data_IF_933664264576
#
_entry.id   IF_933664264576
#
_cell.length_a   1.000
_cell.length_b   1.000
_cell.length_c   1.000
_cell.angle_alpha   90.00
_cell.angle_beta   90.00
_cell.angle_gamma   90.00
#
_symmetry.space_group_name_H-M   'P 1'
#
loop_
_entity.id
_entity.type
_entity.pdbx_description
1 polymer ?
#
# COMPACT_ATOMS: atom_id res chain seq x y z
N UNK A 1 -12.11 -7.99 -3.05
CA UNK A 1 -12.95 -6.18 -2.47
C UNK A 1 -12.60 -5.43 -4.21
N UNK A 2 -13.31 -4.42 -4.44
CA UNK A 2 -13.28 -3.25 -5.25
C UNK A 2 -12.68 -1.90 -4.62
N UNK A 3 -11.74 -1.49 -4.29
CA UNK A 3 -11.45 0.00 -4.14
C UNK A 3 -11.63 1.26 -4.92
N UNK A 4 -12.79 1.68 -4.31
CA UNK A 4 -13.19 3.01 -4.90
C UNK A 4 -11.99 4.26 -5.74
N UNK A 5 -11.47 4.52 -4.85
CA UNK A 5 -10.28 5.27 -4.98
C UNK A 5 -8.78 4.93 -4.45
N UNK A 6 -7.80 5.69 -4.11
CA UNK A 6 -6.92 6.10 -3.01
C UNK A 6 -6.42 7.84 -3.11
N UNK A 7 -5.78 7.87 -1.94
CA UNK A 7 -5.24 9.00 -1.82
C UNK A 7 -3.89 8.83 -0.71
N UNK A 8 -3.03 10.03 -1.04
CA UNK A 8 -1.67 9.75 -0.45
C UNK A 8 -1.88 10.74 0.82
N UNK A 9 -1.15 10.75 1.87
CA UNK A 9 -0.92 11.87 2.69
C UNK A 9 -2.16 12.27 3.19
N UNK A 10 -2.06 13.77 3.38
CA UNK A 10 -3.46 15.01 3.45
C UNK A 10 -4.17 15.28 1.89
N UNK A 11 -4.12 14.01 1.22
CA UNK A 11 -4.35 14.46 -0.24
C UNK A 11 -5.66 14.24 -0.36
N UNK A 12 -6.52 14.42 -1.28
CA UNK A 12 -7.97 13.96 -1.54
C UNK A 12 -8.84 12.91 -2.24
N UNK A 13 -9.38 12.43 -1.68
CA UNK A 13 -10.14 10.93 -2.89
C UNK A 13 -10.87 11.68 -4.19
N UNK A 14 -10.64 13.13 -4.35
CA UNK A 14 -11.57 13.25 -5.13
C UNK A 14 -11.23 12.89 -6.92
N UNK A 15 -10.50 12.20 -7.26
CA UNK A 15 -10.07 11.79 -8.70
C UNK A 15 -10.11 10.74 -9.08
N UNK A 16 -11.73 10.40 -9.82
CA UNK A 16 -11.91 9.21 -10.48
C UNK A 16 -11.24 8.59 -11.23
N UNK A 17 -9.73 8.58 -11.40
CA UNK A 17 -8.48 8.42 -12.32
C UNK A 17 -7.79 7.56 -11.10
N UNK A 18 -7.88 7.75 -9.59
CA UNK A 18 -7.02 7.14 -8.34
C UNK A 18 -7.22 6.46 -7.93
N UNK A 19 -7.48 4.92 -8.88
CA UNK A 19 -8.09 3.28 -8.59
C UNK A 19 -6.73 2.48 -8.45
N UNK A 20 -6.80 1.49 -7.42
CA UNK A 20 -6.26 0.21 -7.42
C UNK A 20 -6.39 -0.92 -8.26
N UNK A 21 -7.89 -0.60 -8.23
CA UNK A 21 -8.44 -1.73 -9.57
C UNK A 21 -8.96 -2.82 -8.00
N UNK A 22 -9.32 -4.20 -8.71
CA UNK A 22 -9.62 -5.31 -7.53
C UNK A 22 -8.44 -5.71 -6.29
N UNK A 23 -8.72 -5.63 -5.33
CA UNK A 23 -7.95 -5.94 -4.53
C UNK A 23 -8.23 -7.51 -3.46
N UNK A 24 -6.93 -8.02 -3.62
CA UNK A 24 -6.58 -9.10 -2.78
C UNK A 24 -6.29 -8.84 -1.30
N UNK A 25 -6.97 -9.54 -0.16
CA UNK A 25 -5.98 -9.29 1.35
C UNK A 25 -5.67 -10.83 1.65
N UNK A 26 -4.16 -10.89 1.79
CA UNK A 26 -3.21 -12.09 1.25
C UNK A 26 -2.52 -12.28 2.25
N UNK A 27 -2.59 -13.28 3.41
CA UNK A 27 -1.63 -13.37 4.32
C UNK A 27 -0.23 -14.18 3.97
N UNK A 28 -0.49 -14.28 2.75
CA UNK A 28 1.08 -15.12 2.41
C UNK A 28 1.92 -14.24 1.62
N UNK A 29 1.26 -13.50 1.62
CA UNK A 29 2.06 -12.00 1.02
C UNK A 29 2.90 -11.34 2.10
N UNK A 30 3.85 -11.06 1.79
CA UNK A 30 4.79 -9.82 2.88
C UNK A 30 4.42 -8.38 2.44
N UNK A 31 4.63 -7.96 1.18
CA UNK A 31 4.46 -6.34 0.71
C UNK A 31 2.68 -6.21 0.27
N UNK A 32 2.70 -4.96 0.01
CA UNK A 32 1.69 -4.17 -0.60
C UNK A 32 2.06 -4.13 -2.38
N UNK A 33 1.29 -5.16 -3.15
CA UNK A 33 1.26 -4.69 -4.46
C UNK A 33 0.46 -4.03 -5.44
N UNK A 34 0.59 -2.86 -6.11
CA UNK A 34 -0.36 -1.75 -6.36
C UNK A 34 -0.04 -1.64 -7.80
N UNK A 35 -0.88 -1.15 -8.80
CA UNK A 35 -0.81 -0.85 -10.22
C UNK A 35 0.39 0.01 -9.97
N UNK A 36 1.43 0.47 -10.79
CA UNK A 36 2.63 1.16 -10.98
C UNK A 36 2.06 2.39 -11.15
N UNK A 37 1.39 2.97 -11.80
CA UNK A 37 0.29 4.48 -11.73
C UNK A 37 0.37 4.80 -10.40
N UNK A 38 0.21 3.72 -9.19
CA UNK A 38 0.01 4.32 -7.93
C UNK A 38 0.82 4.33 -7.19
N UNK A 39 1.64 3.10 -7.25
CA UNK A 39 2.86 3.05 -6.81
C UNK A 39 4.03 4.14 -6.96
N UNK A 40 4.02 4.86 -8.30
CA UNK A 40 4.60 6.05 -8.78
C UNK A 40 4.11 7.19 -7.95
N UNK A 41 2.90 7.69 -7.94
CA UNK A 41 1.82 8.45 -8.03
C UNK A 41 2.48 8.96 -6.26
N UNK A 42 2.51 7.61 -5.28
CA UNK A 42 3.06 7.55 -3.91
C UNK A 42 4.53 8.16 -3.48
N UNK A 43 5.28 7.41 -4.24
CA UNK A 43 6.61 7.96 -3.76
C UNK A 43 7.45 8.96 -4.50
N UNK A 44 6.45 9.68 -5.43
CA UNK A 44 6.25 11.11 -5.67
C UNK A 44 6.43 12.19 -4.65
N UNK A 45 5.86 11.43 -3.82
CA UNK A 45 5.70 12.36 -2.51
C UNK A 45 6.61 12.46 -1.01
N UNK A 46 8.01 11.76 -1.37
CA UNK A 46 8.44 11.10 -0.55
C UNK A 46 10.41 12.21 -1.07
N UNK A 47 10.65 12.67 -0.59
CA UNK A 47 11.90 13.24 -1.12
C UNK A 47 13.12 12.54 -1.09
N UNK A 48 13.62 12.55 -2.14
CA UNK A 48 15.09 11.35 -2.16
C UNK A 48 14.50 10.25 -2.95
N UNK A 49 12.96 10.09 -2.92
CA UNK A 49 12.66 8.41 -3.79
C UNK A 49 14.01 8.66 -5.07
N UNK A 50 13.85 7.36 -5.04
CA UNK A 50 14.80 6.99 -6.41
C UNK A 50 14.39 5.13 -6.56
N UNK A 51 14.21 4.80 -7.67
CA UNK A 51 13.79 3.38 -8.19
C UNK A 51 15.22 2.75 -8.86
N UNK A 52 15.60 2.10 -7.89
CA UNK A 52 16.97 1.48 -8.04
C UNK A 52 16.72 0.34 -9.35
N UNK A 53 17.84 -0.59 -9.87
CA UNK A 53 18.17 -1.58 -10.85
C UNK A 53 17.46 -2.64 -10.02
N UNK A 54 16.57 -3.37 -10.55
CA UNK A 54 15.81 -4.77 -9.99
C UNK A 54 14.27 -3.89 -9.27
N UNK A 55 13.92 -2.80 -9.83
CA UNK A 55 12.60 -2.22 -9.07
C UNK A 55 12.62 -2.18 -7.49
N UNK A 56 13.51 -2.02 -6.86
CA UNK A 56 13.83 -1.74 -5.44
C UNK A 56 13.43 -0.52 -5.37
N UNK A 57 12.46 0.20 -4.72
CA UNK A 57 11.86 1.85 -4.77
C UNK A 57 12.73 1.97 -3.00
N UNK A 58 13.45 3.16 -3.30
CA UNK A 58 14.09 3.43 -2.35
C UNK A 58 13.92 4.96 -1.50
N UNK A 59 14.37 5.26 -0.32
CA UNK A 59 14.66 6.55 -0.27
C UNK A 59 15.63 6.63 1.36
N UNK A 60 16.33 8.12 1.29
CA UNK A 60 16.77 8.42 2.61
C UNK A 60 15.85 7.99 3.89
N UNK A 61 16.26 7.54 4.71
CA UNK A 61 16.28 6.76 6.04
C UNK A 61 15.38 7.34 6.63
N UNK A 62 15.60 8.74 6.95
CA UNK A 62 14.82 9.94 7.60
C UNK A 62 13.71 10.97 7.08
N UNK A 63 13.65 10.04 5.90
CA UNK A 63 12.24 11.12 5.02
C UNK A 63 11.32 10.83 5.64
N UNK A 64 10.23 12.00 5.42
CA UNK A 64 8.91 12.11 5.93
C UNK A 64 8.02 10.94 4.84
N UNK A 65 7.47 9.91 5.35
CA UNK A 65 7.12 9.16 4.38
C UNK A 65 5.23 9.65 4.65
N UNK A 66 4.52 9.40 3.55
CA UNK A 66 3.78 9.62 3.88
C UNK A 66 2.23 8.46 4.34
N UNK A 67 1.27 8.27 4.90
CA UNK A 67 0.41 7.53 4.74
C UNK A 67 -0.58 6.87 3.56
N UNK A 68 -1.21 5.67 3.12
CA UNK A 68 -1.56 5.33 1.96
C UNK A 68 -3.13 5.47 2.17
N UNK A 69 -3.96 5.74 1.86
CA UNK A 69 -5.20 5.66 1.95
C UNK A 69 -6.20 4.86 1.07
N UNK A 70 -6.80 4.11 1.02
CA UNK A 70 -7.49 3.76 0.52
C UNK A 70 -9.05 3.75 0.68
N UNK A 71 -9.88 3.97 0.00
CA UNK A 71 -11.72 3.98 -0.11
C UNK A 71 -12.09 3.07 -0.49
N UNK A 72 -12.93 2.52 0.35
CA UNK A 72 -14.01 1.22 0.34
C UNK A 72 -15.01 1.83 0.65
N UNK A 73 -15.97 1.93 -0.08
CA UNK A 73 -17.14 2.37 0.31
C UNK A 73 -17.74 3.20 1.14
N UNK A 74 -17.96 3.56 1.98
CA UNK A 74 -18.24 4.48 3.24
C UNK A 74 -16.29 4.24 4.26
N UNK A 75 -15.98 3.52 4.09
CA UNK A 75 -14.86 3.00 5.10
C UNK A 75 -13.46 3.85 4.43
N UNK A 76 -12.25 3.93 5.24
CA UNK A 76 -10.98 4.84 4.72
C UNK A 76 -10.08 3.62 5.39
N UNK A 77 -9.54 2.72 5.09
CA UNK A 77 -8.51 1.87 5.53
C UNK A 77 -6.78 2.10 4.59
N UNK A 78 -5.83 2.69 5.56
CA UNK A 78 -4.69 3.50 5.65
C UNK A 78 -3.52 2.07 5.79
N UNK A 79 -2.61 2.40 5.11
CA UNK A 79 -0.85 1.92 5.49
C UNK A 79 -0.80 3.43 5.91
N UNK A 80 -0.01 3.27 7.54
CA UNK A 80 0.83 4.39 8.34
C UNK A 80 1.95 4.58 7.23
N UNK A 81 2.76 5.48 6.75
CA UNK A 81 4.10 6.10 6.32
C UNK A 81 5.24 4.94 6.87
N UNK A 82 5.21 5.21 8.16
CA UNK A 82 6.20 4.35 9.30
C UNK A 82 6.04 2.69 9.04
N UNK A 83 5.10 2.56 8.47
CA UNK A 83 5.13 0.74 8.06
C UNK A 83 5.51 0.50 6.51
N UNK A 84 5.58 1.72 5.53
CA UNK A 84 6.20 1.68 4.45
C UNK A 84 7.64 1.40 4.81
N UNK A 85 8.72 1.81 5.14
CA UNK A 85 9.90 1.59 5.29
C UNK A 85 9.85 0.21 6.10
N UNK A 86 10.79 -0.46 4.83
CA UNK A 86 10.79 -2.16 5.09
C UNK A 86 11.80 -2.35 5.62
N UNK A 87 13.08 -1.75 5.22
CA UNK A 87 14.29 -2.13 5.42
C UNK A 87 15.73 -1.36 5.40
N UNK A 88 16.55 -1.31 6.32
CA UNK A 88 17.44 -0.72 5.38
C UNK A 88 18.18 -1.07 3.89
N UNK A 89 18.13 -0.50 3.25
CA UNK A 89 18.76 -1.23 1.47
C UNK A 89 19.91 -1.05 1.67
N UNK A 90 20.46 0.31 1.92
CA UNK A 90 21.97 0.90 1.48
C UNK A 90 22.92 1.37 2.97
N UNK A 91 22.81 1.13 4.21
CA UNK A 91 23.57 1.48 5.15
C UNK A 91 24.56 2.60 5.08
N UNK A 92 25.10 2.46 3.93
CA UNK A 92 26.60 3.24 3.86
C UNK A 92 26.20 4.67 3.56
N UNK A 93 24.84 4.81 2.49
CA UNK A 93 24.13 6.06 2.31
C UNK A 93 22.85 6.00 2.96
N UNK A 94 22.70 5.46 4.39
CA UNK A 94 21.24 5.78 4.84
C UNK A 94 20.26 5.61 3.85
N UNK A 95 20.29 4.86 2.68
CA UNK A 95 19.25 4.45 2.28
C UNK A 95 18.00 3.46 2.54
N UNK A 96 16.64 3.50 2.76
CA UNK A 96 15.56 2.53 3.30
C UNK A 96 15.13 2.22 1.59
N UNK A 97 14.06 0.68 1.87
CA UNK A 97 13.38 0.17 1.16
C UNK A 97 12.31 0.53 1.62
N UNK A 98 11.41 0.99 0.01
CA UNK A 98 9.90 0.76 0.79
C UNK A 98 9.21 -0.52 0.34
N UNK A 99 7.75 -0.58 0.88
CA UNK A 99 7.67 -2.10 0.90
C UNK A 99 6.17 -1.61 0.27
N UNK A 100 5.11 -0.45 -0.09
CA UNK A 100 4.86 -0.64 -1.54
C UNK A 100 5.17 -0.91 -2.55
N UNK A 101 4.95 -1.25 -3.15
CA UNK A 101 5.56 -2.25 -4.75
C UNK A 101 4.65 -2.27 -5.96
N UNK A 102 5.32 -2.70 -7.45
CA UNK A 102 4.28 -2.83 -8.55
C UNK A 102 4.19 -4.23 -8.18
N UNK A 103 3.03 -4.88 -8.71
CA UNK A 103 1.75 -5.85 -9.24
C UNK A 103 3.01 -7.27 -9.45
N UNK A 104 2.53 -8.01 -9.24
CA UNK A 104 3.10 -9.61 -9.10
C UNK A 104 2.59 -9.98 -10.34
N UNK A 105 1.44 -9.90 -10.78
CA UNK A 105 0.24 -10.83 -11.69
C UNK A 105 0.01 -9.83 -12.46
N UNK A 106 -0.14 -8.78 -12.61
CA UNK A 106 -1.05 -7.40 -13.58
C UNK A 106 -2.65 -7.59 -13.50
N UNK A 107 -3.27 -8.52 -12.56
CA UNK A 107 -4.72 -8.53 -12.37
C UNK A 107 -4.87 -7.84 -11.15
N UNK A 108 -4.33 -8.42 -10.13
CA UNK A 108 -4.81 -7.90 -8.54
C UNK A 108 -3.67 -7.06 -8.10
N UNK A 109 -4.33 -6.04 -6.88
CA UNK A 109 -3.73 -5.46 -6.12
C UNK A 109 -3.67 -6.56 -5.21
N UNK A 110 -2.40 -6.12 -4.04
CA UNK A 110 -2.42 -7.13 -3.06
C UNK A 110 -1.88 -7.08 -1.33
N UNK A 111 -2.99 -6.63 -0.84
CA UNK A 111 -2.58 -6.02 0.32
C UNK A 111 -2.09 -7.24 1.37
N UNK A 112 -0.84 -7.60 1.64
CA UNK A 112 0.21 -8.27 2.84
C UNK A 112 -0.03 -7.72 3.98
N UNK A 113 0.68 -8.57 4.48
CA UNK A 113 1.01 -8.47 6.20
C UNK A 113 1.36 -7.85 6.52
N UNK A 114 2.04 -6.40 5.43
CA UNK A 114 2.22 -4.98 6.00
C UNK A 114 1.16 -4.15 6.06
N UNK A 115 -0.09 -4.40 5.04
CA UNK A 115 -1.23 -3.74 5.95
C UNK A 115 -2.38 -4.55 6.59
N UNK A 116 -2.24 -6.13 6.87
CA UNK A 116 -2.94 -6.74 7.55
C UNK A 116 -2.67 -6.51 9.49
N UNK A 117 -1.26 -6.17 9.08
CA UNK A 117 -0.78 -5.65 10.90
C UNK A 117 -1.21 -4.48 11.07
N UNK A 118 -2.02 -3.73 10.64
CA UNK A 118 -2.92 -2.93 10.91
C UNK A 118 -3.94 -2.55 11.44
N UNK A 119 -4.58 -3.95 11.03
CA UNK A 119 -5.76 -4.26 11.43
C UNK A 119 -6.40 -5.90 11.31
N UNK A 120 -7.04 -5.99 12.72
CA UNK A 120 -8.07 -7.27 12.46
C UNK A 120 -8.63 -7.63 11.27
N UNK A 121 -8.63 -8.53 10.52
CA UNK A 121 -9.34 -8.72 9.48
C UNK A 121 -9.48 -10.44 9.72
N UNK A 122 -11.05 -10.13 9.28
CA UNK A 122 -12.19 -11.29 9.36
C UNK A 122 -12.71 -11.57 7.62
N UNK A 123 -12.27 -12.85 7.23
CA UNK A 123 -13.00 -13.39 6.24
C UNK A 123 -13.76 -13.86 6.80
N UNK A 124 -15.22 -13.72 6.27
CA UNK A 124 -16.40 -14.39 6.53
C UNK A 124 -16.96 -15.28 5.14
N UNK A 125 -17.09 -16.16 5.48
CA UNK A 125 -17.96 -17.04 4.72
C UNK A 125 -19.61 -17.63 5.04
N UNK A 126 -19.86 -16.95 6.43
CA UNK A 126 -21.05 -17.56 7.02
C UNK A 126 -22.38 -17.02 5.81
N UNK A 127 -22.14 -15.34 5.24
CA UNK A 127 -23.53 -15.43 4.41
C UNK A 127 -23.14 -15.72 2.58
N UNK A 128 -24.45 -16.21 2.51
CA UNK A 128 -24.55 -16.52 0.90
C UNK A 128 -23.13 -15.46 -0.02
N UNK A 129 -22.86 -14.65 0.50
CA UNK A 129 -22.14 -13.94 -0.05
C UNK A 129 -20.52 -13.54 0.73
N UNK A 130 -19.57 -13.95 0.22
CA UNK A 130 -18.10 -14.00 0.99
C UNK A 130 -18.02 -12.15 1.38
N UNK A 131 -17.19 -12.00 3.16
CA UNK A 131 -16.91 -10.96 3.05
C UNK A 131 -15.78 -10.70 3.51
N UNK A 132 -14.97 -9.65 3.71
CA UNK A 132 -14.17 -9.06 4.44
C UNK A 132 -14.32 -7.96 5.16
N UNK A 133 -14.19 -8.43 6.50
CA UNK A 133 -14.21 -7.45 7.57
C UNK A 133 -13.06 -6.65 8.33
N UNK A 134 -12.97 -5.62 8.43
CA UNK A 134 -11.67 -4.74 9.25
C UNK A 134 -12.02 -4.10 10.42
N UNK A 135 -10.78 -4.14 11.41
CA UNK A 135 -10.79 -3.25 12.65
C UNK A 135 -9.82 -2.91 13.04
N UNK A 136 -9.66 -1.43 13.20
CA UNK A 136 -7.95 -1.01 13.30
C UNK A 136 -8.11 -1.26 14.56
N UNK A 137 -6.71 -1.33 15.10
CA UNK A 137 -5.76 -1.53 16.37
C UNK A 137 -4.74 -0.76 16.39
#
# INVERSE_FOLDING_TARGET
MNVSSYAVGKGSFTSSKKTVGEVIVDSGTSLVYLPEAAVNNYYSHIKGYELQQGGTRTFPCNSTIPDFHFKIDSATLSIPGRDVNYTVYDPANRLCAGAITTQLNRKYSVLGNLFMRNYHVVHSQEEATSMLGFASH
#
